data_IF_129044032575
#
_entry.id   IF_129044032575
#
_cell.length_a   1.000
_cell.length_b   1.000
_cell.length_c   1.000
_cell.angle_alpha   90.00
_cell.angle_beta   90.00
_cell.angle_gamma   90.00
#
_symmetry.space_group_name_H-M   'P 1'
#
loop_
_entity.id
_entity.type
_entity.pdbx_description
1 polymer ?
#
# COMPACT_ATOMS: atom_id res chain seq x y z
N UNK A 1 -18.95 19.45 -15.75
CA UNK A 1 -18.72 19.25 -14.02
C UNK A 1 -17.12 18.92 -14.27
N UNK A 2 -16.96 19.54 -13.29
CA UNK A 2 -15.28 19.38 -12.59
C UNK A 2 -15.30 18.04 -11.62
N UNK A 3 -14.77 17.00 -12.33
CA UNK A 3 -14.66 15.75 -11.11
C UNK A 3 -14.42 16.31 -9.95
N UNK A 4 -14.58 16.47 -8.91
CA UNK A 4 -13.77 16.32 -7.79
C UNK A 4 -12.92 15.58 -7.19
N UNK A 5 -11.80 16.25 -7.06
CA UNK A 5 -10.58 15.83 -6.63
C UNK A 5 -10.97 14.41 -5.67
N UNK A 6 -9.66 13.23 -6.07
CA UNK A 6 -10.15 12.57 -4.70
C UNK A 6 -9.96 12.89 -3.16
N UNK A 7 -10.44 13.28 -2.54
CA UNK A 7 -10.52 13.28 -1.01
C UNK A 7 -9.05 12.41 -0.46
N UNK A 8 -8.14 12.56 -0.38
CA UNK A 8 -6.57 11.76 0.58
C UNK A 8 -7.71 11.83 2.01
N UNK A 9 -7.88 10.56 2.68
CA UNK A 9 -8.30 10.04 3.73
C UNK A 9 -7.69 10.48 4.54
N UNK A 10 -6.38 10.85 4.87
CA UNK A 10 -5.71 11.59 5.62
C UNK A 10 -6.46 11.74 7.03
N UNK A 11 -6.55 11.18 8.32
CA UNK A 11 -7.36 11.59 9.24
C UNK A 11 -8.64 11.91 9.53
N UNK A 12 -9.27 12.36 8.10
CA UNK A 12 -10.75 12.38 8.22
C UNK A 12 -11.49 11.36 8.92
N UNK A 13 -12.45 11.45 9.59
CA UNK A 13 -13.53 10.37 9.68
C UNK A 13 -14.12 9.66 8.69
N UNK A 14 -14.20 8.57 8.74
CA UNK A 14 -14.90 8.14 7.64
C UNK A 14 -16.31 7.64 8.13
N UNK A 15 -17.79 8.37 7.96
CA UNK A 15 -18.78 7.85 8.19
C UNK A 15 -19.47 6.90 7.82
N UNK A 16 -20.03 5.73 7.80
CA UNK A 16 -20.82 4.57 8.00
C UNK A 16 -21.42 5.15 6.64
N UNK A 17 -22.03 5.86 6.66
CA UNK A 17 -22.97 6.24 5.37
C UNK A 17 -22.17 6.70 4.08
N UNK A 18 -21.04 6.68 4.41
CA UNK A 18 -20.25 7.11 3.26
C UNK A 18 -19.36 6.11 2.76
N UNK A 19 -19.04 4.83 2.96
CA UNK A 19 -18.28 3.41 3.41
C UNK A 19 -18.51 3.60 1.28
N UNK A 20 -19.33 3.63 0.74
CA UNK A 20 -19.93 3.59 -0.84
C UNK A 20 -19.10 4.16 -1.82
N UNK A 21 -18.87 5.25 -1.23
CA UNK A 21 -18.08 6.49 -1.96
C UNK A 21 -16.75 6.32 -1.85
N UNK A 22 -16.13 5.28 -1.16
CA UNK A 22 -14.55 4.79 -0.98
C UNK A 22 -13.71 4.57 -2.40
N UNK A 23 -12.85 4.71 -2.48
CA UNK A 23 -12.07 4.21 -3.70
C UNK A 23 -11.18 3.04 -3.20
N UNK A 24 -11.91 2.27 -2.45
CA UNK A 24 -11.36 0.37 -1.88
C UNK A 24 -12.28 -0.10 -1.29
N UNK A 25 -12.32 -1.61 -1.76
CA UNK A 25 -13.96 -2.13 -0.94
C UNK A 25 -13.05 -2.48 0.69
N UNK A 26 -13.57 -2.49 1.68
CA UNK A 26 -13.47 -2.51 3.15
C UNK A 26 -13.59 -3.75 3.15
N UNK A 27 -13.03 -4.57 3.73
CA UNK A 27 -12.70 -5.98 4.30
C UNK A 27 -14.12 -6.24 5.20
N UNK A 28 -14.95 -6.97 5.35
CA UNK A 28 -15.92 -7.32 6.60
C UNK A 28 -15.89 -8.28 7.53
N UNK A 29 -15.96 -7.83 8.84
CA UNK A 29 -16.05 -8.64 9.92
C UNK A 29 -17.10 -9.47 10.25
N UNK A 30 -16.69 -10.80 10.19
CA UNK A 30 -18.15 -11.41 10.52
C UNK A 30 -18.25 -11.35 12.55
N UNK A 31 -19.30 -12.14 12.65
CA UNK A 31 -19.57 -11.73 14.18
C UNK A 31 -19.04 -12.66 15.24
N UNK A 32 -18.19 -13.68 14.83
CA UNK A 32 -16.71 -14.62 15.50
C UNK A 32 -16.36 -13.83 15.69
N UNK A 33 -15.44 -12.99 14.17
CA UNK A 33 -14.54 -12.33 14.50
C UNK A 33 -14.26 -10.98 15.37
N UNK A 34 -15.60 -10.68 15.43
CA UNK A 34 -15.97 -9.57 16.39
C UNK A 34 -15.47 -9.66 17.63
N UNK A 35 -16.31 -10.88 18.19
CA UNK A 35 -16.20 -11.51 19.68
C UNK A 35 -14.39 -12.01 19.70
N UNK A 36 -13.75 -12.14 18.55
CA UNK A 36 -12.34 -12.56 18.84
C UNK A 36 -11.23 -11.56 18.95
N UNK A 37 -11.99 -10.72 18.71
CA UNK A 37 -10.95 -9.02 18.63
C UNK A 37 -11.34 -8.68 20.26
N UNK A 38 -12.07 -8.84 20.57
CA UNK A 38 -12.60 -8.44 21.85
C UNK A 38 -11.91 -9.45 22.95
N UNK A 39 -11.76 -10.87 23.14
CA UNK A 39 -10.67 -11.96 23.24
C UNK A 39 -9.13 -11.37 23.38
N UNK A 40 -8.93 -11.32 22.41
CA UNK A 40 -7.65 -11.08 22.13
C UNK A 40 -7.25 -9.56 22.74
N UNK A 41 -8.10 -8.97 23.27
CA UNK A 41 -7.94 -7.67 23.82
C UNK A 41 -7.42 -5.77 22.96
N UNK A 42 -7.83 -6.67 21.28
CA UNK A 42 -7.84 -5.95 20.57
C UNK A 42 -8.69 -4.32 20.57
N UNK A 43 -10.08 -4.84 20.38
CA UNK A 43 -10.85 -4.02 21.01
C UNK A 43 -11.55 -3.88 22.72
N UNK A 44 -11.12 -2.95 23.44
CA UNK A 44 -11.13 -2.55 24.91
C UNK A 44 -12.11 -3.49 25.51
N UNK A 45 -12.52 -4.09 26.50
CA UNK A 45 -13.81 -4.39 27.26
C UNK A 45 -14.30 -3.11 27.43
N UNK A 46 -16.08 -2.83 27.39
CA UNK A 46 -16.59 -1.41 27.33
C UNK A 46 -16.11 -0.44 26.20
N UNK A 47 -15.30 -0.87 25.01
CA UNK A 47 -15.02 0.06 24.37
C UNK A 47 -16.12 0.42 23.11
N UNK A 48 -17.11 1.36 22.89
CA UNK A 48 -18.26 1.78 22.49
C UNK A 48 -18.18 1.53 21.19
N UNK A 49 -18.23 0.61 20.43
CA UNK A 49 -17.88 0.15 19.07
C UNK A 49 -19.30 -0.77 18.63
N UNK A 50 -19.86 -1.17 17.61
CA UNK A 50 -20.61 -2.17 17.56
C UNK A 50 -20.36 -2.63 15.65
N UNK A 51 -20.95 -3.74 15.88
CA UNK A 51 -21.15 -4.72 14.30
C UNK A 51 -22.11 -4.38 13.10
N UNK A 52 -22.02 -2.89 12.64
CA UNK A 52 -22.99 -3.02 11.45
C UNK A 52 -22.85 -3.62 10.31
N UNK A 53 -23.15 -4.27 9.70
CA UNK A 53 -23.50 -5.51 8.42
C UNK A 53 -21.66 -5.80 8.06
N UNK A 54 -21.33 -6.16 9.25
CA UNK A 54 -19.37 -6.46 8.99
C UNK A 54 -18.99 -5.63 8.94
N UNK A 55 -18.95 -4.00 9.30
CA UNK A 55 -17.99 -3.14 9.82
C UNK A 55 -18.20 -2.44 11.32
N UNK A 56 -16.73 -2.58 11.94
CA UNK A 56 -16.75 -1.58 13.29
C UNK A 56 -17.12 -0.46 13.33
N UNK A 57 -18.35 -0.35 14.16
CA UNK A 57 -18.46 1.66 14.01
C UNK A 57 -18.61 1.82 15.41
N UNK A 58 -18.31 3.41 15.66
CA UNK A 58 -18.21 4.00 16.84
C UNK A 58 -19.64 4.31 17.26
N UNK A 59 -20.48 3.94 18.20
CA UNK A 59 -21.78 4.31 18.69
C UNK A 59 -21.64 5.63 18.64
N UNK A 60 -21.27 6.45 19.34
CA UNK A 60 -21.65 8.03 19.37
C UNK A 60 -21.56 8.91 17.95
N UNK A 61 -20.86 8.22 17.00
CA UNK A 61 -20.44 9.27 15.64
C UNK A 61 -20.87 8.48 14.57
N UNK A 62 -21.20 7.21 14.77
CA UNK A 62 -21.45 6.33 13.28
C UNK A 62 -19.97 6.45 12.46
N UNK A 63 -19.12 6.69 13.08
CA UNK A 63 -18.15 6.44 12.30
C UNK A 63 -16.90 5.37 12.25
N UNK A 64 -16.82 4.52 10.80
CA UNK A 64 -15.56 3.74 11.00
C UNK A 64 -14.84 3.53 12.02
N UNK A 65 -14.18 2.75 12.64
CA UNK A 65 -13.34 2.42 13.61
C UNK A 65 -12.14 2.08 12.99
N UNK A 66 -10.87 2.86 13.34
CA UNK A 66 -9.88 2.97 12.55
C UNK A 66 -8.94 1.77 13.00
N UNK A 67 -8.46 1.16 13.35
CA UNK A 67 -7.18 0.41 13.92
C UNK A 67 -5.87 0.99 13.66
N UNK A 68 -5.11 0.83 14.48
CA UNK A 68 -3.74 1.55 14.35
C UNK A 68 -2.65 -0.01 14.08
N UNK A 69 -1.56 0.37 13.36
CA UNK A 69 -0.66 -0.97 12.64
C UNK A 69 -0.52 -2.14 14.10
N UNK A 70 0.00 -1.75 15.40
CA UNK A 70 0.25 -3.11 16.26
C UNK A 70 -1.47 -3.68 16.32
N UNK A 71 -2.83 -2.95 16.27
CA UNK A 71 -3.86 -3.85 16.24
C UNK A 71 -3.83 -4.94 15.15
N UNK A 72 -3.68 -4.11 13.53
CA UNK A 72 -3.87 -4.54 12.71
C UNK A 72 -2.44 -5.92 12.49
N UNK A 73 -1.46 -5.84 13.36
CA UNK A 73 -0.57 -6.87 12.86
C UNK A 73 -0.90 -7.77 14.56
N UNK A 74 -1.78 -7.27 15.66
CA UNK A 74 -2.11 -8.39 16.62
C UNK A 74 -3.15 -9.13 15.74
N UNK A 75 -4.12 -8.31 15.12
CA UNK A 75 -5.32 -9.25 14.46
C UNK A 75 -4.90 -10.64 14.19
N UNK A 76 -3.76 -10.60 12.84
CA UNK A 76 -2.94 -11.52 12.27
C UNK A 76 -2.85 -12.57 13.34
N UNK A 77 -1.80 -12.07 14.47
CA UNK A 77 -1.28 -12.77 15.72
C UNK A 77 -2.38 -13.63 16.44
N UNK A 78 -3.54 -13.05 16.77
CA UNK A 78 -4.61 -13.55 17.17
C UNK A 78 -5.62 -14.16 16.19
N UNK A 79 -5.29 -14.95 14.66
CA UNK A 79 -5.55 -15.60 13.72
C UNK A 79 -7.22 -14.70 13.44
N UNK A 80 -7.46 -13.66 13.82
CA UNK A 80 -8.76 -12.61 13.19
C UNK A 80 -8.63 -12.82 12.47
N UNK A 81 -7.43 -11.94 11.50
CA UNK A 81 -6.88 -12.33 10.26
C UNK A 81 -5.85 -13.49 10.06
N UNK A 82 -6.21 -14.24 8.59
CA UNK A 82 -5.29 -15.02 8.71
C UNK A 82 -3.71 -14.64 7.71
N UNK A 83 -3.02 -15.20 7.80
CA UNK A 83 -1.53 -14.84 7.40
C UNK A 83 -1.70 -15.07 5.83
N UNK A 84 -1.45 -14.08 5.25
CA UNK A 84 -1.76 -14.21 3.53
C UNK A 84 -3.07 -13.46 3.22
N UNK A 85 -4.46 -13.47 4.11
CA UNK A 85 -5.29 -12.57 3.13
C UNK A 85 -5.15 -11.68 2.68
N UNK A 86 -6.07 -11.73 1.26
CA UNK A 86 -5.72 -10.23 0.57
C UNK A 86 -6.15 -8.97 1.36
N UNK A 87 -5.76 -8.57 1.84
CA UNK A 87 -5.66 -7.39 2.52
C UNK A 87 -4.51 -6.84 3.04
N UNK A 88 -5.27 -5.04 3.11
CA UNK A 88 -3.69 -4.44 3.61
C UNK A 88 -4.72 -3.05 4.71
N UNK A 89 -3.69 -2.78 5.46
CA UNK A 89 -4.11 -1.86 6.21
C UNK A 89 -3.71 0.05 5.77
N UNK A 90 -5.12 0.53 5.54
CA UNK A 90 -4.55 1.93 4.70
C UNK A 90 -5.32 3.00 5.67
N UNK A 91 -4.85 3.96 5.68
CA UNK A 91 -5.18 4.62 6.98
C UNK A 91 -6.20 4.31 8.13
N UNK A 92 -6.05 3.25 8.76
CA UNK A 92 -6.29 2.62 9.71
C UNK A 92 -7.58 1.76 9.62
N UNK A 93 -7.88 1.87 7.43
CA UNK A 93 -8.95 0.44 7.45
C UNK A 93 -8.57 -0.34 7.15
N UNK A 94 -8.78 -1.44 6.79
CA UNK A 94 -8.61 -2.71 6.55
C UNK A 94 -9.22 -2.89 4.93
N UNK A 95 -8.56 -2.90 3.96
CA UNK A 95 -9.29 -3.18 2.82
C UNK A 95 -8.96 -3.94 2.09
N UNK A 96 -9.66 -4.69 1.19
CA UNK A 96 -9.00 -5.63 0.17
C UNK A 96 -8.30 -5.09 -1.08
N UNK A 97 -7.17 -5.96 -1.34
CA UNK A 97 -6.40 -5.92 -2.34
C UNK A 97 -7.43 -6.34 -3.42
N UNK A 98 -6.91 -5.92 -4.34
CA UNK A 98 -7.39 -6.25 -5.93
C UNK A 98 -7.27 -7.77 -6.52
N UNK A 99 -7.61 -8.58 -7.08
CA UNK A 99 -6.46 -9.30 -7.74
C UNK A 99 -6.12 -9.78 -8.79
N UNK A 100 -4.65 -10.17 -8.83
CA UNK A 100 -3.84 -9.94 -9.55
C UNK A 100 -3.86 -10.86 -11.11
N UNK A 101 -4.16 -9.76 -12.16
CA UNK A 101 -3.93 -10.51 -13.46
C UNK A 101 -2.68 -10.55 -13.94
N UNK A 102 -2.42 -11.53 -14.69
CA UNK A 102 -0.99 -12.04 -15.69
C UNK A 102 -0.30 -10.60 -15.95
N UNK A 103 -0.88 -9.95 -17.06
CA UNK A 103 -0.07 -8.30 -17.35
C UNK A 103 0.95 -7.66 -15.61
N UNK A 104 -0.08 -7.72 -14.53
CA UNK A 104 0.22 -7.28 -13.20
C UNK A 104 1.57 -8.51 -12.88
N UNK A 105 1.44 -9.43 -12.60
CA UNK A 105 2.19 -10.44 -12.17
C UNK A 105 3.80 -10.44 -12.95
N UNK A 106 3.59 -10.47 -14.59
CA UNK A 106 4.34 -10.45 -15.03
C UNK A 106 5.28 -9.12 -15.55
N UNK A 107 4.80 -8.06 -14.83
CA UNK A 107 5.24 -6.83 -14.73
C UNK A 107 6.46 -6.78 -13.32
N UNK A 108 5.37 -7.77 -12.36
CA UNK A 108 5.96 -7.67 -11.30
C UNK A 108 7.38 -8.50 -11.11
N UNK A 109 7.28 -9.45 -11.98
CA UNK A 109 8.57 -10.61 -12.28
C UNK A 109 9.71 -10.25 -13.43
N UNK A 110 9.36 -8.81 -14.09
CA UNK A 110 10.19 -8.25 -14.79
C UNK A 110 11.02 -7.36 -13.96
N UNK A 111 10.51 -6.59 -13.16
CA UNK A 111 10.91 -5.79 -12.07
C UNK A 111 11.91 -6.38 -10.63
N UNK A 112 11.80 -7.73 -10.35
CA UNK A 112 11.95 -8.60 -10.00
C UNK A 112 13.37 -8.98 -10.26
N UNK A 113 13.44 -9.65 -11.28
CA UNK A 113 14.27 -9.96 -12.35
C UNK A 113 15.48 -9.05 -12.84
N UNK A 114 15.08 -7.86 -12.98
CA UNK A 114 15.93 -6.55 -13.43
C UNK A 114 16.62 -6.33 -12.15
N UNK A 115 15.80 -6.44 -10.52
CA UNK A 115 16.75 -5.91 -9.33
C UNK A 115 17.39 -7.00 -8.89
N UNK A 116 17.45 -8.17 -9.50
CA UNK A 116 18.11 -9.50 -8.83
C UNK A 116 19.88 -9.24 -9.07
N UNK A 117 20.04 -8.79 -10.17
CA UNK A 117 21.38 -8.37 -10.52
C UNK A 117 21.93 -7.21 -9.32
N UNK A 118 21.36 -6.61 -8.39
CA UNK A 118 21.54 -5.59 -8.08
C UNK A 118 21.50 -5.99 -6.56
N UNK A 119 21.05 -7.43 -6.11
CA UNK A 119 20.88 -7.78 -4.49
C UNK A 119 22.24 -8.08 -3.73
N UNK A 120 23.33 -7.51 -4.10
CA UNK A 120 24.80 -7.07 -3.55
C UNK A 120 24.75 -5.59 -3.05
N UNK A 121 23.52 -4.87 -3.44
CA UNK A 121 23.79 -3.37 -2.95
C UNK A 121 22.41 -3.09 -2.28
N UNK A 122 21.18 -3.94 -1.96
CA UNK A 122 19.82 -3.89 -1.86
C UNK A 122 19.31 -5.44 -1.38
N UNK A 123 18.18 -5.16 -0.73
CA UNK A 123 17.03 -6.49 -1.10
C UNK A 123 15.74 -5.72 -1.85
N UNK A 124 16.06 -7.06 -2.65
CA UNK A 124 14.38 -7.01 -3.41
C UNK A 124 13.29 -7.71 -2.84
N UNK A 125 12.11 -7.13 -2.45
CA UNK A 125 10.92 -7.83 -1.77
C UNK A 125 9.96 -7.58 -2.73
N UNK A 126 9.28 -8.25 -3.06
CA UNK A 126 7.63 -8.31 -3.54
C UNK A 126 6.80 -8.67 -3.22
N UNK A 127 5.20 -7.65 -2.78
CA UNK A 127 4.44 -7.90 -2.20
C UNK A 127 4.30 -8.60 -1.03
N UNK A 128 4.68 -7.57 0.35
CA UNK A 128 5.47 -8.06 1.40
C UNK A 128 4.97 -6.31 1.80
N UNK A 129 4.49 -6.20 3.38
CA UNK A 129 4.24 -5.15 4.19
C UNK A 129 5.34 -4.15 4.47
N UNK A 130 5.69 -2.76 4.25
CA UNK A 130 5.86 -1.99 4.76
C UNK A 130 5.24 -1.19 6.03
N UNK A 131 5.68 -0.91 6.98
CA UNK A 131 5.23 0.04 7.97
C UNK A 131 5.12 1.15 7.88
N UNK A 132 3.99 1.89 8.04
CA UNK A 132 3.51 3.08 8.01
C UNK A 132 2.90 3.62 9.05
N UNK A 133 3.67 3.89 10.17
CA UNK A 133 2.86 4.05 11.41
C UNK A 133 2.36 5.08 12.15
N UNK A 134 2.53 5.91 12.10
CA UNK A 134 2.05 7.39 12.14
C UNK A 134 0.28 7.81 11.50
N UNK A 135 0.72 6.89 10.20
CA UNK A 135 -1.36 7.14 9.44
C UNK A 135 -1.88 5.86 10.11
N UNK A 136 -1.18 4.58 10.89
CA UNK A 136 -2.10 3.75 10.49
C UNK A 136 -2.32 2.85 9.72
N UNK A 137 -0.74 2.88 8.62
CA UNK A 137 -1.16 2.15 7.15
C UNK A 137 -0.15 1.42 7.02
N UNK A 138 -0.11 -0.06 6.56
CA UNK A 138 0.86 -0.89 6.11
C UNK A 138 0.50 -1.62 5.10
N UNK A 139 0.89 -0.85 4.44
CA UNK A 139 0.39 -1.05 2.80
C UNK A 139 1.49 -2.40 2.20
N UNK A 140 1.17 -3.39 1.45
CA UNK A 140 2.21 -4.26 0.89
C UNK A 140 2.23 -3.66 -0.99
N UNK A 141 3.22 -3.19 -1.16
CA UNK A 141 4.06 -2.37 -2.37
C UNK A 141 4.06 -3.77 -3.41
N UNK A 142 3.89 -3.71 -4.57
CA UNK A 142 4.04 -4.75 -5.49
C UNK A 142 5.68 -5.52 -5.04
N UNK A 143 6.46 -4.42 -5.49
CA UNK A 143 7.91 -4.72 -5.47
C UNK A 143 8.68 -3.20 -4.28
N UNK A 144 9.46 -3.62 -3.14
CA UNK A 144 10.35 -2.80 -3.10
C UNK A 144 11.71 -3.16 -2.71
N UNK A 145 12.65 -1.83 -3.38
CA UNK A 145 13.82 -2.08 -3.00
C UNK A 145 14.05 -1.34 -1.46
N UNK A 146 14.77 -2.75 -0.36
CA UNK A 146 15.27 -1.57 0.74
C UNK A 146 16.65 -1.66 0.82
N UNK A 147 17.09 -0.90 1.97
CA UNK A 147 18.42 -1.38 3.04
C UNK A 147 18.72 -2.71 3.10
N UNK A 148 20.26 -3.11 2.64
CA UNK A 148 20.44 -4.43 3.48
C UNK A 148 20.44 -4.55 5.03
N UNK A 149 20.08 -5.83 5.49
CA UNK A 149 19.90 -5.99 6.72
C UNK A 149 20.38 -7.52 7.00
N UNK A 150 21.36 -7.73 7.74
CA UNK A 150 21.09 -9.41 8.07
C UNK A 150 20.03 -10.21 8.47
N UNK A 151 19.40 -9.91 8.70
CA UNK A 151 17.92 -10.35 9.33
C UNK A 151 16.99 -10.70 8.31
N UNK A 152 17.28 -9.77 6.98
CA UNK A 152 16.30 -10.03 6.24
C UNK A 152 14.39 -9.15 6.81
N UNK A 153 15.09 -8.05 7.60
CA UNK A 153 13.76 -7.97 8.51
C UNK A 153 12.75 -9.09 9.08
N UNK A 154 13.67 -9.59 9.52
CA UNK A 154 12.77 -11.28 10.30
C UNK A 154 11.78 -10.54 11.28
N UNK A 155 12.55 -9.73 12.32
CA UNK A 155 12.13 -9.18 13.33
C UNK A 155 11.29 -7.95 13.62
N UNK A 156 10.97 -7.61 12.20
CA UNK A 156 9.96 -6.51 11.78
C UNK A 156 9.71 -5.87 10.67
N UNK A 157 8.77 -5.44 9.72
CA UNK A 157 8.80 -4.83 8.61
C UNK A 157 9.46 -3.62 8.56
N UNK A 158 9.84 -3.10 7.17
CA UNK A 158 10.55 -2.16 7.07
C UNK A 158 9.84 -0.75 7.02
N UNK A 159 10.75 0.31 7.86
CA UNK A 159 9.92 1.62 7.88
C UNK A 159 10.13 2.16 6.91
N UNK A 160 9.86 3.41 6.73
CA UNK A 160 10.41 4.36 5.79
C UNK A 160 11.93 4.73 5.19
N UNK A 161 12.81 4.84 5.92
CA UNK A 161 14.17 5.39 6.17
C UNK A 161 14.95 4.00 5.90
N UNK A 162 14.18 2.86 5.64
CA UNK A 162 14.82 1.63 5.21
C UNK A 162 14.16 1.06 3.57
N UNK A 163 13.34 2.25 3.13
CA UNK A 163 12.72 1.89 1.90
C UNK A 163 13.41 3.01 0.97
N UNK A 164 14.39 2.49 -0.10
CA UNK A 164 14.78 3.05 -1.10
C UNK A 164 14.13 3.72 -2.57
N UNK A 165 13.08 1.99 -2.86
CA UNK A 165 11.94 2.97 -3.96
C UNK A 165 10.86 1.62 -3.72
N UNK A 166 9.62 2.37 -3.14
CA UNK A 166 8.38 1.23 -3.40
C UNK A 166 7.45 1.47 -4.86
N UNK A 167 7.36 0.44 -5.46
CA UNK A 167 6.68 -0.04 -7.00
C UNK A 167 5.45 -0.43 -6.71
N UNK A 168 4.32 0.54 -6.91
CA UNK A 168 3.15 -0.13 -7.14
C UNK A 168 2.89 -0.59 -8.66
N UNK A 169 1.80 -1.49 -8.74
CA UNK A 169 1.59 -2.05 -10.50
C UNK A 169 0.32 -1.66 -10.33
N UNK A 170 -0.21 -1.30 -11.41
CA UNK A 170 -1.57 -0.52 -11.55
C UNK A 170 -2.02 -1.30 -12.99
N UNK A 171 -2.97 -2.54 -12.54
CA UNK A 171 -4.03 -2.60 -14.16
C UNK A 171 -5.37 -2.02 -13.94
N UNK A 172 -5.87 -1.74 -11.94
CA UNK A 172 -7.35 -1.50 -11.90
C UNK A 172 -7.53 -0.34 -11.03
N UNK A 173 -6.46 -0.58 -9.95
CA UNK A 173 -5.98 0.02 -8.89
C UNK A 173 -5.39 1.52 -8.77
N UNK A 174 -4.82 1.77 -9.99
CA UNK A 174 -3.78 2.83 -10.72
C UNK A 174 -4.97 4.45 -9.58
N UNK A 175 -6.18 4.65 -9.95
CA UNK A 175 -7.16 5.30 -9.27
C UNK A 175 -6.66 5.42 -7.72
N UNK A 176 -6.95 4.35 -6.79
CA UNK A 176 -6.42 4.18 -5.96
C UNK A 176 -5.07 4.50 -4.95
N UNK A 177 -4.27 3.74 -5.86
CA UNK A 177 -2.72 3.83 -5.44
C UNK A 177 -2.76 5.19 -5.75
N UNK A 178 -3.05 6.05 -6.55
CA UNK A 178 -2.58 7.82 -6.59
C UNK A 178 -3.27 8.50 -5.59
N UNK A 179 -4.42 8.24 -5.31
CA UNK A 179 -5.43 9.11 -4.03
C UNK A 179 -4.92 8.03 -2.63
N UNK A 180 -4.35 7.41 -2.37
CA UNK A 180 -4.27 6.62 -0.71
C UNK A 180 -2.73 6.27 -0.64
N UNK A 181 -2.02 5.17 -1.69
CA UNK A 181 -0.75 4.68 -1.05
C UNK A 181 0.48 5.94 -1.76
N UNK A 182 0.58 6.40 -2.90
CA UNK A 182 1.70 7.24 -3.24
C UNK A 182 1.41 8.54 -1.55
N UNK A 183 0.56 9.15 -1.82
CA UNK A 183 0.73 10.57 -0.23
C UNK A 183 0.43 9.88 0.76
N UNK A 184 0.58 8.25 1.30
CA UNK A 184 0.89 7.60 2.45
C UNK A 184 2.32 7.28 2.57
N UNK A 185 3.07 7.35 1.23
CA UNK A 185 4.13 6.95 1.15
C UNK A 185 5.24 8.30 1.60
N UNK A 186 4.45 9.52 0.92
CA UNK A 186 5.25 11.09 0.40
C UNK A 186 4.85 11.48 1.95
N UNK A 187 3.86 11.23 2.31
CA UNK A 187 3.34 11.66 4.19
C UNK A 187 4.70 11.29 5.33
N UNK A 188 4.80 9.89 5.04
CA UNK A 188 5.89 9.15 6.06
C UNK A 188 7.57 9.81 4.90
N UNK A 189 7.58 10.35 4.04
CA UNK A 189 8.98 10.39 3.79
C UNK A 189 9.70 9.55 2.81
N UNK A 190 9.41 8.36 2.76
CA UNK A 190 9.50 7.63 1.89
C UNK A 190 10.21 8.50 0.02
N UNK A 191 11.77 7.75 0.13
CA UNK A 191 12.61 8.67 -0.81
C UNK A 191 11.95 8.63 -1.94
N UNK A 192 11.50 7.52 -2.66
CA UNK A 192 10.95 7.51 -3.85
C UNK A 192 10.14 6.42 -4.48
N UNK A 193 9.09 6.62 -4.86
CA UNK A 193 7.85 5.83 -5.03
C UNK A 193 7.34 5.86 -6.54
N UNK A 194 6.85 4.29 -7.18
CA UNK A 194 6.95 4.36 -8.83
C UNK A 194 5.56 3.48 -9.03
N UNK A 195 4.71 4.34 -9.59
CA UNK A 195 3.82 3.67 -10.39
C UNK A 195 3.60 3.68 -11.70
N UNK A 196 3.66 2.01 -11.89
CA UNK A 196 3.17 1.48 -13.28
C UNK A 196 1.83 1.24 -13.59
N UNK A 197 1.19 2.43 -14.71
CA UNK A 197 -0.20 2.62 -14.98
C UNK A 197 -0.34 1.41 -16.08
N UNK A 198 -0.35 0.25 -16.00
CA UNK A 198 -0.54 -0.63 -17.00
C UNK A 198 -1.65 -0.36 -17.95
N UNK A 199 -2.72 -0.04 -18.04
CA UNK A 199 -3.81 0.24 -19.41
C UNK A 199 -3.05 1.63 -20.04
N UNK A 200 -2.15 2.18 -19.31
CA UNK A 200 -2.28 3.70 -19.81
C UNK A 200 -0.85 3.68 -20.69
N UNK A 201 0.05 2.24 -20.66
CA UNK A 201 1.74 2.35 -20.66
C UNK A 201 2.38 3.18 -19.98
N UNK A 202 2.57 3.43 -18.81
CA UNK A 202 3.28 4.32 -18.09
C UNK A 202 4.17 4.27 -16.87
N UNK A 203 5.17 4.84 -16.68
CA UNK A 203 5.54 4.63 -15.39
C UNK A 203 5.66 6.10 -14.67
N UNK A 204 5.17 6.08 -13.58
CA UNK A 204 4.91 7.60 -12.80
C UNK A 204 6.00 7.62 -11.86
N UNK A 205 7.55 8.63 -12.00
CA UNK A 205 8.14 8.53 -10.70
C UNK A 205 7.70 9.87 -9.60
N UNK A 206 7.94 9.32 -8.52
CA UNK A 206 7.69 10.46 -7.34
C UNK A 206 8.63 10.66 -6.70
N UNK A 207 8.96 11.90 -6.49
CA UNK A 207 10.23 12.41 -5.04
C UNK A 207 10.01 13.46 -4.76
N UNK A 208 10.55 13.63 -4.08
CA UNK A 208 10.79 15.15 -2.73
C UNK A 208 9.73 14.81 -2.10
N UNK A 209 9.44 14.14 -1.08
CA UNK A 209 8.43 13.79 -0.32
C UNK A 209 8.17 15.04 0.63
N UNK A 210 6.46 15.43 0.17
CA UNK A 210 6.02 16.01 1.10
C UNK A 210 4.49 16.08 1.95
N UNK A 211 4.38 17.05 2.73
CA UNK A 211 3.15 16.47 3.93
C UNK A 211 1.92 16.05 3.64
N UNK A 212 1.51 16.19 1.77
CA UNK A 212 0.42 15.76 1.27
C UNK A 212 0.87 14.72 -0.18
N UNK A 213 1.98 15.24 -0.32
CA UNK A 213 2.40 14.41 -1.55
C UNK A 213 3.39 14.72 -1.92
N UNK A 214 4.26 13.94 -2.98
CA UNK A 214 5.47 14.19 -3.59
C UNK A 214 5.61 15.61 -4.31
N UNK A 215 6.06 16.46 -4.25
CA UNK A 215 6.43 17.48 -4.89
C UNK A 215 6.64 17.42 -6.51
N UNK A 216 8.06 16.46 -6.95
CA UNK A 216 8.31 16.06 -8.21
C UNK A 216 7.90 14.85 -8.79
N UNK A 217 6.46 15.30 -9.55
CA UNK A 217 6.13 14.03 -10.63
C UNK A 217 6.97 13.83 -11.86
N UNK A 218 7.34 12.49 -12.40
CA UNK A 218 7.72 12.61 -13.88
C UNK A 218 7.02 11.46 -14.25
N UNK A 219 6.57 11.36 -15.88
CA UNK A 219 5.88 10.61 -16.40
C UNK A 219 6.55 9.81 -17.57
N UNK A 220 7.23 8.59 -17.76
CA UNK A 220 7.76 8.17 -18.64
C UNK A 220 7.39 6.97 -19.48
N UNK A 221 7.27 6.52 -21.01
CA UNK A 221 6.87 6.09 -21.57
C UNK A 221 7.90 5.26 -22.30
N UNK A 222 7.48 4.28 -22.98
CA UNK A 222 8.62 3.26 -24.08
C UNK A 222 9.48 4.43 -24.58
N UNK A 223 10.59 3.69 -24.91
CA UNK A 223 11.77 4.39 -25.50
C UNK A 223 12.32 5.36 -24.28
N UNK A 224 12.06 5.30 -23.41
CA UNK A 224 12.57 6.19 -22.10
C UNK A 224 13.15 5.37 -20.68
N UNK A 225 13.78 5.76 -20.01
CA UNK A 225 14.91 4.95 -19.03
C UNK A 225 14.51 5.61 -17.70
N UNK A 226 14.45 4.90 -16.53
CA UNK A 226 14.16 5.22 -15.19
C UNK A 226 15.43 4.97 -13.93
N UNK A 227 16.49 6.30 -13.71
CA UNK A 227 17.03 5.94 -12.78
C UNK A 227 17.07 6.16 -11.46
N UNK A 228 16.63 4.99 -10.54
CA UNK A 228 16.65 4.91 -8.77
C UNK A 228 17.37 5.82 -8.05
N UNK A 229 16.96 6.37 -7.40
CA UNK A 229 17.71 7.42 -6.68
C UNK A 229 19.10 6.64 -5.53
N UNK A 230 18.73 5.49 -5.28
CA UNK A 230 19.42 4.55 -4.83
C UNK A 230 20.06 3.99 -5.65
N UNK A 231 20.04 3.78 -6.95
CA UNK A 231 20.92 3.40 -8.12
C UNK A 231 21.23 4.15 -9.11
N UNK A 232 22.31 5.35 -8.61
CA UNK A 232 22.10 6.63 -9.82
C UNK A 232 23.23 5.71 -10.61
N UNK A 233 23.99 4.83 -11.09
CA UNK A 233 24.47 4.67 -12.02
C UNK A 233 23.36 3.43 -13.06
N UNK A 234 22.03 3.15 -12.54
CA UNK A 234 21.70 2.12 -13.31
C UNK A 234 20.31 2.60 -14.27
N UNK A 235 20.26 2.68 -15.60
CA UNK A 235 18.89 2.84 -15.85
C UNK A 235 18.15 1.71 -16.37
N UNK A 236 17.06 2.01 -15.85
CA UNK A 236 15.71 0.54 -16.01
C UNK A 236 14.86 1.08 -17.37
N UNK A 237 15.07 0.72 -18.23
CA UNK A 237 14.15 0.74 -19.79
C UNK A 237 13.03 0.72 -19.50
N UNK A 238 11.78 1.93 -19.97
CA UNK A 238 10.19 1.32 -19.39
C UNK A 238 9.91 -0.08 -20.06
N UNK A 239 10.55 -0.33 -21.16
CA UNK A 239 9.76 -1.08 -22.05
C UNK A 239 10.45 -2.57 -21.19
N UNK A 240 11.50 -2.88 -20.22
CA UNK A 240 11.86 -3.63 -19.33
C UNK A 240 10.60 -3.87 -18.34
N UNK A 241 9.88 -3.05 -18.24
CA UNK A 241 9.14 -2.93 -16.96
C UNK A 241 7.70 -3.21 -17.58
N UNK A 242 7.50 -2.31 -18.80
CA UNK A 242 6.04 -3.17 -19.34
C UNK A 242 5.86 -4.16 -20.32
N UNK A 243 7.11 -4.53 -21.09
CA UNK A 243 6.61 -5.84 -21.48
C UNK A 243 7.06 -5.61 -23.41
N UNK A 244 6.84 -6.92 -23.87
CA UNK A 244 6.66 -6.46 -24.98
C UNK A 244 5.37 -5.51 -25.41
N UNK A 245 5.59 -4.46 -25.74
CA UNK A 245 4.32 -4.11 -26.06
C UNK A 245 2.94 -5.02 -27.34
N UNK A 246 2.05 -4.51 -27.13
CA UNK A 246 0.73 -5.33 -27.17
C UNK A 246 0.87 -5.40 -28.74
N UNK A 247 0.72 -7.17 -29.12
CA UNK A 247 0.74 -7.65 -30.30
C UNK A 247 -0.43 -7.46 -31.27
#
# INVERSE_FOLDING_TARGET
MPKARPRVLQDDPVAYAEVEGLPFELRRFTVAEYHALIEAGILAEGENVELLKGRIVENETYHLRRFSVEEYEAMIAAGVLYSGEPVELLNGLITKMAAVGSHHAACVDRLDDFFSDYRDRLIVRTQSPIRLPDLGTEPEPDLALLRPREDFYETGHPEPDDVFLAVEVADRTAGTDRSEKIPAYAAHGLREAWLVDLPRERLEIYRDPGPDSYETKRTLRRGDAATPVALPDVDVPVERILGPGGV
#
